data_IF_623874023215
#
_entry.id   IF_623874023215
#
_cell.length_a   1.000
_cell.length_b   1.000
_cell.length_c   1.000
_cell.angle_alpha   90.00
_cell.angle_beta   90.00
_cell.angle_gamma   90.00
#
_symmetry.space_group_name_H-M   'P 1'
#
loop_
_entity.id
_entity.type
_entity.pdbx_description
1 polymer ?
#
# COMPACT_ATOMS: atom_id res chain seq x y z
N UNK A 1 -27.95 23.37 -34.08
CA UNK A 1 -27.10 24.34 -33.43
C UNK A 1 -26.45 24.28 -32.28
N UNK A 2 -25.20 23.33 -31.77
CA UNK A 2 -24.43 23.41 -31.15
C UNK A 2 -24.35 23.73 -29.43
N UNK A 3 -24.82 22.41 -28.94
CA UNK A 3 -24.69 22.58 -27.38
C UNK A 3 -23.32 21.75 -26.98
N UNK A 4 -22.28 21.64 -27.56
CA UNK A 4 -21.33 20.47 -27.40
C UNK A 4 -20.39 21.57 -26.73
N UNK A 5 -20.51 22.50 -26.44
CA UNK A 5 -19.37 23.54 -25.72
C UNK A 5 -19.50 23.43 -24.22
N UNK A 6 -20.13 22.85 -23.28
CA UNK A 6 -20.09 22.83 -22.00
C UNK A 6 -19.71 21.75 -21.34
N UNK A 7 -19.61 20.87 -21.73
CA UNK A 7 -18.60 19.42 -21.56
C UNK A 7 -17.40 19.30 -21.75
N UNK A 8 -16.61 20.36 -20.67
CA UNK A 8 -15.20 20.29 -20.78
C UNK A 8 -15.31 19.29 -19.63
N UNK A 9 -14.41 18.18 -19.59
CA UNK A 9 -15.04 17.11 -18.43
C UNK A 9 -13.54 18.73 -17.35
N UNK A 10 -13.40 18.33 -16.11
CA UNK A 10 -12.85 19.16 -15.27
C UNK A 10 -11.34 18.91 -14.91
N UNK A 11 -10.34 19.74 -15.82
CA UNK A 11 -8.95 19.57 -16.26
C UNK A 11 -9.09 18.68 -14.63
N UNK A 12 -8.07 17.39 -15.27
CA UNK A 12 -7.57 16.77 -14.17
C UNK A 12 -6.28 18.17 -13.59
N UNK A 13 -6.28 17.84 -11.95
CA UNK A 13 -5.40 18.89 -11.51
C UNK A 13 -4.73 18.20 -11.33
N UNK A 14 -3.35 18.09 -12.20
CA UNK A 14 -2.13 17.68 -11.63
C UNK A 14 -1.56 17.87 -10.35
N UNK A 15 -1.32 16.81 -9.52
CA UNK A 15 -0.54 17.15 -8.42
C UNK A 15 0.53 17.80 -8.64
N UNK A 16 0.98 18.80 -8.28
CA UNK A 16 2.50 19.60 -7.93
C UNK A 16 3.16 18.93 -7.85
N UNK A 17 4.85 18.75 -8.13
CA UNK A 17 5.81 18.13 -8.37
C UNK A 17 6.07 17.75 -6.84
N UNK A 18 5.52 18.36 -5.91
CA UNK A 18 5.91 18.14 -4.06
C UNK A 18 4.62 17.35 -3.75
N UNK A 19 3.37 17.40 -4.25
CA UNK A 19 2.39 16.47 -4.03
C UNK A 19 2.64 14.86 -4.43
N UNK A 20 3.30 14.95 -5.83
CA UNK A 20 3.48 13.94 -6.71
C UNK A 20 4.69 13.32 -5.86
N UNK A 21 5.71 13.37 -5.28
CA UNK A 21 6.58 13.03 -4.67
C UNK A 21 6.31 12.39 -3.53
N UNK A 22 5.13 13.16 -2.55
CA UNK A 22 4.40 12.61 -1.32
C UNK A 22 3.08 11.58 -2.08
N UNK A 23 2.88 11.58 -2.81
CA UNK A 23 1.62 10.21 -3.26
C UNK A 23 2.50 9.21 -3.66
N UNK A 24 4.09 9.44 -4.26
CA UNK A 24 4.29 8.40 -4.69
C UNK A 24 5.30 7.66 -3.68
N UNK A 25 5.81 8.12 -2.05
CA UNK A 25 5.96 7.93 -0.94
C UNK A 25 4.68 6.95 -0.30
N UNK A 26 3.76 7.61 -0.21
CA UNK A 26 2.44 6.42 -0.12
C UNK A 26 2.36 4.96 -0.74
N UNK A 27 2.57 5.62 -2.47
CA UNK A 27 2.38 4.53 -2.85
C UNK A 27 3.43 3.21 -2.66
N UNK A 28 5.02 3.79 -2.14
CA UNK A 28 5.80 2.74 -1.99
C UNK A 28 5.39 2.63 -0.71
N UNK A 29 4.39 2.60 0.21
CA UNK A 29 4.04 2.32 1.65
C UNK A 29 5.69 3.13 2.33
N UNK A 30 5.98 4.16 2.12
CA UNK A 30 7.04 5.22 2.64
C UNK A 30 6.22 5.58 4.02
N UNK A 31 7.05 5.12 5.44
CA UNK A 31 5.99 6.28 6.24
C UNK A 31 6.56 7.58 6.49
N UNK A 32 5.07 8.37 6.49
CA UNK A 32 4.87 9.87 6.01
C UNK A 32 4.99 10.58 7.74
N UNK A 33 6.11 11.52 7.74
CA UNK A 33 5.78 12.15 9.07
C UNK A 33 5.02 13.68 9.29
N UNK A 34 4.26 13.71 10.36
CA UNK A 34 3.58 14.76 10.73
C UNK A 34 4.00 16.34 9.69
N UNK A 35 5.63 16.40 9.77
CA UNK A 35 6.22 17.32 9.13
C UNK A 35 5.96 17.45 7.80
N UNK A 36 5.32 16.27 7.23
CA UNK A 36 5.17 16.19 5.43
C UNK A 36 4.11 16.74 5.36
N UNK A 37 2.87 16.12 5.87
CA UNK A 37 1.50 16.85 5.98
C UNK A 37 1.36 18.41 5.97
N UNK A 38 1.86 19.29 5.49
CA UNK A 38 2.01 20.90 5.46
C UNK A 38 0.09 21.21 4.80
N UNK A 39 -0.56 22.44 5.59
CA UNK A 39 -1.74 22.57 5.43
C UNK A 39 -2.10 22.76 3.43
N UNK A 40 -1.42 23.18 3.07
CA UNK A 40 -1.07 23.41 1.43
C UNK A 40 -1.15 21.88 1.00
N UNK A 41 -0.39 21.07 1.21
CA UNK A 41 -0.35 19.61 0.53
C UNK A 41 -1.64 19.13 0.98
N UNK A 42 -2.15 19.18 1.98
CA UNK A 42 -3.03 18.12 2.23
C UNK A 42 -4.09 19.06 1.50
N UNK A 43 -4.55 20.52 1.12
CA UNK A 43 -5.59 21.09 0.77
C UNK A 43 -5.73 20.87 -0.84
N UNK A 44 -4.04 20.43 -1.22
CA UNK A 44 -4.70 20.44 -2.63
C UNK A 44 -4.49 18.85 -2.82
N UNK A 45 -4.28 17.72 -2.04
CA UNK A 45 -4.56 16.03 -1.95
C UNK A 45 -5.75 16.20 -1.59
N UNK A 46 -6.85 17.31 -0.91
CA UNK A 46 -8.15 16.96 -0.91
C UNK A 46 -8.85 17.50 -2.59
N UNK A 47 -8.15 18.51 -2.98
CA UNK A 47 -8.48 19.01 -4.70
C UNK A 47 -8.76 17.86 -5.74
N UNK A 48 -7.36 16.61 -5.22
CA UNK A 48 -6.85 15.77 -5.85
C UNK A 48 -8.25 14.53 -5.80
N UNK A 49 -8.45 14.33 -4.14
CA UNK A 49 -9.01 13.47 -3.80
C UNK A 49 -10.57 13.35 -4.47
N UNK A 50 -11.34 14.95 -4.37
CA UNK A 50 -12.08 15.13 -5.17
C UNK A 50 -13.24 15.14 -5.92
N UNK A 51 -11.67 14.30 -7.05
CA UNK A 51 -11.79 14.10 -8.48
C UNK A 51 -12.38 12.62 -8.37
N UNK A 52 -13.78 12.80 -9.51
CA UNK A 52 -14.75 11.79 -9.76
C UNK A 52 -13.91 10.87 -10.36
N UNK A 53 -14.26 9.71 -9.82
CA UNK A 53 -13.75 8.16 -10.53
C UNK A 53 -15.33 8.02 -11.49
N UNK A 54 -15.62 8.48 -11.73
CA UNK A 54 -17.18 8.14 -12.08
C UNK A 54 -16.96 8.09 -13.88
N UNK A 55 -17.12 6.79 -14.42
CA UNK A 55 -17.31 6.36 -15.68
C UNK A 55 -17.86 8.08 -16.36
N UNK A 56 -17.45 7.61 -17.83
CA UNK A 56 -17.20 8.87 -19.05
C UNK A 56 -18.98 8.93 -19.77
N UNK A 57 -19.65 10.04 -19.84
CA UNK A 57 -20.82 10.01 -20.38
C UNK A 57 -20.24 9.84 -21.79
N UNK A 58 -21.04 8.99 -22.44
CA UNK A 58 -21.18 8.63 -23.87
C UNK A 58 -20.72 9.82 -25.16
N UNK A 59 -21.51 11.06 -24.63
CA UNK A 59 -21.19 12.61 -24.83
C UNK A 59 -19.83 12.95 -25.19
N UNK A 60 -19.47 12.89 -23.93
CA UNK A 60 -17.81 13.51 -23.79
C UNK A 60 -16.76 12.20 -24.71
N UNK A 61 -17.07 11.14 -24.58
CA UNK A 61 -16.37 10.20 -25.33
C UNK A 61 -16.68 10.76 -26.85
N UNK A 62 -17.51 10.68 -27.39
CA UNK A 62 -18.07 11.60 -28.53
C UNK A 62 -17.45 12.47 -29.37
N UNK A 63 -17.75 13.51 -28.00
CA UNK A 63 -16.90 15.04 -28.33
C UNK A 63 -15.21 14.16 -28.35
N UNK A 64 -14.95 13.99 -27.37
CA UNK A 64 -13.34 13.62 -27.99
C UNK A 64 -12.83 12.98 -29.47
N UNK A 65 -13.68 12.49 -29.40
CA UNK A 65 -13.53 11.42 -30.83
C UNK A 65 -13.62 12.27 -32.26
N UNK A 66 -14.59 12.67 -32.05
CA UNK A 66 -15.08 13.85 -33.04
C UNK A 66 -13.75 15.12 -33.19
N UNK A 67 -13.07 15.11 -32.34
CA UNK A 67 -11.88 16.02 -32.44
C UNK A 67 -10.68 15.58 -32.54
N UNK A 68 -10.87 14.05 -32.24
CA UNK A 68 -9.42 13.12 -32.81
C UNK A 68 -9.60 13.29 -34.49
N UNK A 69 -10.73 13.01 -35.09
CA UNK A 69 -10.85 12.86 -36.43
C UNK A 69 -10.24 13.46 -37.04
N UNK A 70 -10.22 15.16 -36.55
CA UNK A 70 -9.21 16.19 -37.23
C UNK A 70 -7.66 15.81 -37.35
N UNK A 71 -7.57 14.84 -36.80
CA UNK A 71 -6.17 14.82 -36.13
C UNK A 71 -5.13 13.57 -36.43
N UNK A 72 -6.17 12.65 -37.45
CA UNK A 72 -5.67 11.52 -37.73
C UNK A 72 -6.04 11.20 -39.24
N UNK A 73 -5.11 10.66 -40.44
CA UNK A 73 -5.19 10.75 -41.50
C UNK A 73 -6.52 9.84 -41.99
N UNK A 74 -6.77 9.02 -41.40
CA UNK A 74 -8.04 8.32 -41.76
C UNK A 74 -9.52 8.10 -40.65
N UNK A 75 -9.71 9.59 -40.21
CA UNK A 75 -10.99 9.86 -39.33
C UNK A 75 -12.48 9.19 -40.26
N UNK A 76 -13.00 8.48 -39.81
CA UNK A 76 -14.84 8.56 -40.05
C UNK A 76 -15.14 9.66 -40.15
N UNK A 77 -15.74 9.22 -41.97
CA UNK A 77 -16.93 10.17 -41.66
C UNK A 77 -17.95 10.17 -41.31
N UNK A 78 -19.12 11.12 -41.36
CA UNK A 78 -20.53 11.36 -40.66
C UNK A 78 -20.96 10.28 -40.31
N UNK A 79 -21.51 9.67 -41.59
CA UNK A 79 -22.06 8.24 -41.64
C UNK A 79 -21.30 7.21 -40.66
N UNK A 80 -19.96 6.62 -41.13
CA UNK A 80 -19.75 5.88 -39.80
C UNK A 80 -18.98 5.99 -38.23
N UNK A 81 -19.29 7.44 -38.23
CA UNK A 81 -18.92 8.65 -36.86
C UNK A 81 -19.57 7.76 -35.96
N UNK A 82 -21.22 7.60 -35.99
CA UNK A 82 -21.89 7.29 -35.03
C UNK A 82 -21.95 5.85 -34.14
N UNK A 83 -21.50 4.87 -35.55
CA UNK A 83 -21.43 3.30 -35.00
C UNK A 83 -20.35 3.08 -34.88
N UNK A 84 -18.77 3.62 -35.23
CA UNK A 84 -17.93 3.67 -34.05
C UNK A 84 -17.83 4.58 -33.06
N UNK A 85 -18.33 5.57 -32.85
CA UNK A 85 -18.61 6.03 -31.40
C UNK A 85 -19.15 4.77 -30.23
N UNK A 86 -20.08 4.36 -30.73
CA UNK A 86 -20.68 3.41 -29.83
C UNK A 86 -19.76 2.04 -29.73
N UNK A 87 -19.01 1.62 -30.51
CA UNK A 87 -17.98 0.48 -30.53
C UNK A 87 -17.10 1.46 -29.21
N UNK A 88 -16.60 2.67 -29.39
CA UNK A 88 -15.37 3.14 -28.99
C UNK A 88 -16.44 3.04 -27.03
N UNK A 89 -17.62 3.88 -27.23
CA UNK A 89 -18.31 3.57 -25.58
C UNK A 89 -18.50 2.25 -25.21
N UNK A 90 -18.67 1.27 -25.85
CA UNK A 90 -18.73 -0.19 -25.39
C UNK A 90 -17.53 -0.50 -25.18
N UNK A 91 -16.65 -0.34 -25.57
CA UNK A 91 -15.12 -0.94 -25.04
C UNK A 91 -14.34 -0.05 -24.19
N UNK A 92 -14.68 0.95 -24.12
CA UNK A 92 -14.07 2.48 -23.36
C UNK A 92 -14.68 2.98 -22.13
N UNK A 93 -16.41 2.72 -22.23
CA UNK A 93 -17.18 3.62 -21.47
C UNK A 93 -16.97 3.34 -19.72
N UNK A 94 -15.97 2.57 -19.57
CA UNK A 94 -15.85 2.36 -17.92
C UNK A 94 -14.33 2.91 -17.67
N UNK A 95 -13.75 3.81 -18.69
CA UNK A 95 -13.04 4.81 -18.08
C UNK A 95 -13.22 5.85 -17.38
N UNK A 96 -12.52 6.39 -16.46
CA UNK A 96 -12.83 7.62 -16.17
C UNK A 96 -13.30 8.86 -16.95
N UNK A 97 -13.67 9.69 -16.55
CA UNK A 97 -14.46 10.90 -17.19
C UNK A 97 -13.56 11.49 -17.41
N UNK A 98 -12.33 11.67 -16.47
CA UNK A 98 -11.09 12.48 -16.66
C UNK A 98 -9.95 12.16 -17.85
N UNK A 99 -9.64 10.92 -17.76
CA UNK A 99 -9.01 10.38 -19.62
C UNK A 99 -9.62 11.24 -20.99
N UNK A 100 -10.67 11.56 -20.77
CA UNK A 100 -11.47 11.99 -22.28
C UNK A 100 -10.62 13.71 -22.30
N UNK A 101 -9.30 13.71 -21.80
CA UNK A 101 -9.14 15.15 -21.81
C UNK A 101 -8.14 15.31 -23.46
N UNK A 102 -8.08 16.80 -23.29
CA UNK A 102 -7.04 17.38 -24.72
C UNK A 102 -5.72 16.52 -24.48
N UNK A 103 -4.93 16.55 -22.72
CA UNK A 103 -3.48 15.91 -23.19
C UNK A 103 -3.48 14.19 -23.39
N UNK A 104 -4.42 13.14 -23.60
CA UNK A 104 -4.32 12.01 -23.60
C UNK A 104 -4.75 11.84 -25.21
N UNK A 105 -5.68 12.82 -25.65
CA UNK A 105 -5.53 12.88 -27.19
C UNK A 105 -4.29 13.54 -28.30
N UNK A 106 -3.89 14.00 -27.36
CA UNK A 106 -2.59 15.05 -27.58
C UNK A 106 -1.27 13.68 -27.69
N UNK A 107 -1.60 12.74 -26.53
CA UNK A 107 -0.38 11.92 -26.39
C UNK A 107 -0.23 11.06 -27.31
N UNK A 108 -2.08 10.41 -28.00
CA UNK A 108 -2.43 9.59 -29.43
C UNK A 108 -1.59 10.20 -30.39
N UNK A 109 -1.76 11.05 -30.51
CA UNK A 109 -1.68 11.99 -32.12
C UNK A 109 0.04 11.81 -32.05
N UNK A 110 1.05 12.17 -30.71
CA UNK A 110 2.42 12.20 -30.43
C UNK A 110 2.45 10.16 -30.51
N UNK A 111 1.86 9.47 -30.82
CA UNK A 111 2.51 7.78 -30.70
C UNK A 111 2.81 7.10 -31.82
N UNK A 112 3.25 8.38 -32.67
CA UNK A 112 4.41 7.91 -33.87
C UNK A 112 3.26 7.41 -34.66
N UNK A 113 3.62 6.20 -35.73
CA UNK A 113 2.79 5.38 -36.68
C UNK A 113 1.65 5.00 -36.49
N UNK A 114 1.18 4.92 -34.92
CA UNK A 114 -0.01 4.63 -34.57
C UNK A 114 -1.26 5.34 -34.27
N UNK A 115 -0.60 7.09 -34.05
CA UNK A 115 -1.02 8.10 -33.68
C UNK A 115 -1.97 8.61 -35.34
N UNK A 116 -0.88 8.49 -36.48
CA UNK A 116 -1.61 8.83 -37.70
C UNK A 116 -3.03 8.33 -38.28
N UNK A 117 -2.99 6.81 -37.17
CA UNK A 117 -4.79 6.11 -37.88
C UNK A 117 -5.71 6.67 -36.98
N UNK A 118 -6.95 6.27 -37.40
CA UNK A 118 -8.24 6.30 -36.31
C UNK A 118 -8.02 4.69 -35.47
N UNK A 119 -8.06 5.10 -34.29
CA UNK A 119 -7.92 3.95 -33.68
C UNK A 119 -9.14 2.74 -33.77
N UNK A 120 -8.14 1.53 -33.55
CA UNK A 120 -8.99 0.78 -32.45
C UNK A 120 -9.94 0.90 -31.55
N UNK A 121 -10.83 0.03 -31.14
CA UNK A 121 -11.28 0.04 -29.83
C UNK A 121 -10.85 -0.36 -28.45
N UNK A 122 -9.68 -1.34 -29.36
CA UNK A 122 -8.88 -2.00 -28.00
C UNK A 122 -7.56 -1.39 -27.88
N UNK A 123 -7.37 -0.60 -29.15
CA UNK A 123 -5.85 0.24 -29.15
C UNK A 123 -6.31 1.33 -28.06
N UNK A 124 -7.32 2.13 -28.61
CA UNK A 124 -7.89 3.26 -27.31
C UNK A 124 -7.71 2.84 -26.40
N UNK A 125 -8.61 1.82 -25.75
CA UNK A 125 -8.65 1.37 -24.38
C UNK A 125 -7.06 1.42 -23.76
N UNK A 126 -6.22 0.34 -24.81
CA UNK A 126 -4.87 0.12 -24.19
C UNK A 126 -4.58 1.60 -23.53
N UNK A 127 -5.05 2.40 -25.01
CA UNK A 127 -3.95 4.01 -24.80
C UNK A 127 -4.05 4.37 -23.46
N UNK A 128 -5.58 4.72 -23.25
CA UNK A 128 -6.20 5.54 -22.50
C UNK A 128 -5.78 4.84 -20.79
N UNK A 129 -5.95 3.56 -20.85
CA UNK A 129 -5.84 3.02 -19.39
C UNK A 129 -4.60 3.03 -18.25
N UNK A 130 -3.24 3.48 -19.03
CA UNK A 130 -2.08 3.78 -18.25
C UNK A 130 -3.07 5.73 -17.53
N UNK A 131 -3.35 5.90 -18.26
CA UNK A 131 -3.63 7.51 -17.69
C UNK A 131 -4.81 7.40 -16.39
N UNK A 132 -6.24 6.32 -16.79
CA UNK A 132 -7.36 6.12 -16.10
C UNK A 132 -6.62 5.14 -14.59
N UNK A 133 -5.59 4.31 -15.03
CA UNK A 133 -4.44 3.94 -13.60
C UNK A 133 -4.17 5.10 -12.70
N UNK A 134 -3.15 5.57 -13.27
CA UNK A 134 -2.47 6.88 -12.81
C UNK A 134 -3.67 7.98 -12.11
N UNK A 135 -4.54 8.18 -12.83
CA UNK A 135 -5.28 8.94 -12.23
C UNK A 135 -6.13 7.98 -10.59
N UNK A 136 -6.47 6.52 -10.71
CA UNK A 136 -7.56 5.93 -10.02
C UNK A 136 -6.33 6.00 -8.99
N UNK A 137 -5.23 5.40 -8.97
CA UNK A 137 -3.73 5.81 -7.94
C UNK A 137 -3.79 6.66 -7.49
N UNK A 138 -4.06 8.24 -7.81
CA UNK A 138 -3.63 9.45 -7.56
C UNK A 138 -4.47 9.85 -6.63
N UNK A 139 -5.42 9.79 -7.03
CA UNK A 139 -6.54 10.04 -6.03
C UNK A 139 -6.99 8.93 -4.66
N UNK A 140 -6.53 7.99 -5.08
CA UNK A 140 -6.28 6.83 -4.06
C UNK A 140 -5.21 7.10 -2.68
N UNK A 141 -4.51 7.73 -3.27
CA UNK A 141 -2.86 8.31 -2.15
C UNK A 141 -3.07 9.30 -1.92
N UNK A 142 -3.45 10.42 -2.40
CA UNK A 142 -4.32 11.53 -2.41
C UNK A 142 -5.87 11.50 -1.38
N UNK A 143 -6.38 10.29 -0.80
CA UNK A 143 -7.02 9.92 -0.28
C UNK A 143 -6.69 9.80 1.73
N UNK A 144 -6.03 9.22 1.15
CA UNK A 144 -5.13 8.72 2.14
C UNK A 144 -4.07 9.42 2.98
N UNK A 145 -3.63 10.55 1.98
CA UNK A 145 -2.94 11.75 2.87
C UNK A 145 -3.63 12.31 3.72
N UNK A 146 -4.97 12.70 3.08
CA UNK A 146 -6.40 13.49 3.53
C UNK A 146 -6.65 12.42 4.99
N UNK A 147 -7.15 11.48 4.44
CA UNK A 147 -7.42 10.66 6.32
C UNK A 147 -6.00 10.81 7.38
N UNK A 148 -4.84 10.98 6.81
CA UNK A 148 -4.02 10.75 7.51
C UNK A 148 -3.39 12.07 8.33
N UNK A 149 -4.07 13.52 7.70
CA UNK A 149 -3.94 14.51 8.26
C UNK A 149 -5.00 14.86 9.18
N UNK A 150 -6.58 13.99 8.96
CA UNK A 150 -7.41 14.21 9.53
C UNK A 150 -6.90 13.49 11.10
N UNK A 151 -6.55 11.90 11.04
CA UNK A 151 -5.99 11.41 12.32
C UNK A 151 -5.05 11.84 13.08
N UNK A 152 -4.10 13.03 11.97
CA UNK A 152 -3.15 14.14 13.25
C UNK A 152 -3.66 14.66 13.78
N UNK A 153 -5.11 15.48 13.75
CA UNK A 153 -5.50 16.26 14.22
C UNK A 153 -6.46 15.86 15.38
N UNK A 154 -7.01 14.58 15.27
CA UNK A 154 -7.55 13.96 16.15
C UNK A 154 -7.03 13.18 17.22
N UNK A 155 -5.36 12.72 16.86
CA UNK A 155 -5.02 12.07 18.03
C UNK A 155 -4.70 12.63 19.28
N UNK A 156 -4.70 12.31 20.08
CA UNK A 156 -4.61 12.96 21.78
C UNK A 156 -3.17 13.82 21.93
N UNK A 157 -3.92 15.24 22.00
CA UNK A 157 -2.32 16.01 22.39
C UNK A 157 -1.41 15.49 23.32
N UNK A 158 -0.17 15.86 22.71
CA UNK A 158 0.67 15.40 23.33
C UNK A 158 0.62 15.57 24.92
N UNK A 159 0.45 14.38 25.83
CA UNK A 159 0.09 14.94 27.35
C UNK A 159 1.43 16.06 27.52
N UNK A 160 0.83 17.10 28.17
CA UNK A 160 1.98 17.99 28.66
C UNK A 160 2.69 17.69 29.94
N UNK A 161 3.62 18.04 30.15
CA UNK A 161 4.56 17.72 31.10
C UNK A 161 4.44 17.12 32.53
N UNK A 162 3.39 18.05 33.19
CA UNK A 162 2.68 17.71 33.99
C UNK A 162 1.75 16.48 34.02
N UNK A 163 1.07 16.50 32.88
CA UNK A 163 0.07 14.83 32.60
C UNK A 163 0.84 14.13 32.50
N UNK A 164 2.13 14.11 31.62
CA UNK A 164 3.70 13.00 31.87
C UNK A 164 4.01 12.53 33.48
N UNK A 165 4.06 13.73 34.28
CA UNK A 165 4.23 13.22 35.33
C UNK A 165 3.91 12.82 36.02
N UNK A 166 2.33 13.15 36.22
CA UNK A 166 0.99 12.77 36.95
C UNK A 166 0.60 11.44 36.49
N UNK A 167 1.02 11.20 34.92
CA UNK A 167 0.90 9.47 35.10
C UNK A 167 2.62 8.64 35.63
N UNK A 168 3.08 9.50 35.24
CA UNK A 168 4.70 9.13 36.39
C UNK A 168 4.49 8.41 37.46
N UNK A 169 3.41 9.57 37.78
CA UNK A 169 3.65 9.48 39.84
C UNK A 169 2.47 8.44 39.68
N UNK A 170 1.80 7.95 38.84
CA UNK A 170 0.35 7.61 39.24
C UNK A 170 0.68 5.74 38.67
N UNK A 171 2.03 5.87 37.62
CA UNK A 171 2.27 4.47 37.50
C UNK A 171 3.11 3.89 38.53
N UNK A 172 4.12 4.74 39.16
CA UNK A 172 4.82 4.49 40.16
C UNK A 172 4.28 3.98 41.52
N UNK A 173 3.17 5.37 42.02
CA UNK A 173 2.21 4.38 43.02
C UNK A 173 1.76 3.02 42.74
N UNK A 174 1.21 2.90 41.62
CA UNK A 174 0.65 1.24 41.16
C UNK A 174 2.04 0.26 41.07
N UNK A 175 2.74 1.10 40.81
CA UNK A 175 3.80 -0.43 41.00
C UNK A 175 4.18 -0.61 42.34
N UNK A 176 4.03 1.11 43.37
CA UNK A 176 4.30 0.64 44.85
C UNK A 176 2.98 0.15 45.65
N UNK A 177 2.17 0.26 45.00
CA UNK A 177 0.54 -1.13 45.22
C UNK A 177 0.49 -2.40 44.89
N UNK A 178 1.46 -2.55 44.16
CA UNK A 178 1.50 -3.54 43.35
C UNK A 178 2.24 -4.75 44.44
N UNK A 179 1.82 -5.75 44.61
CA UNK A 179 2.16 -6.90 45.46
C UNK A 179 2.99 -7.18 44.27
N UNK A 180 4.46 -6.87 44.76
CA UNK A 180 5.34 -7.89 44.16
C UNK A 180 5.16 -9.77 44.61
N UNK A 181 4.49 -9.82 43.41
CA UNK A 181 4.72 -11.65 43.61
C UNK A 181 6.12 -11.85 42.95
N UNK A 182 6.51 -12.14 44.26
CA UNK A 182 8.16 -12.68 44.02
C UNK A 182 8.14 -13.49 42.80
N UNK A 183 9.19 -12.80 42.32
CA UNK A 183 9.57 -13.45 40.76
C UNK A 183 9.60 -14.71 40.68
N UNK A 184 9.92 -15.75 42.03
CA UNK A 184 10.24 -17.08 41.79
C UNK A 184 8.85 -18.04 42.10
N UNK A 185 8.01 -17.22 42.22
CA UNK A 185 6.53 -18.26 42.48
C UNK A 185 5.75 -18.78 40.99
N UNK A 186 6.01 -17.71 39.99
CA UNK A 186 5.29 -18.40 38.70
C UNK A 186 5.89 -18.91 37.81
N UNK A 187 6.68 -20.07 38.11
CA UNK A 187 6.78 -21.44 37.35
C UNK A 187 5.51 -21.56 37.19
N UNK A 188 4.79 -21.48 36.13
CA UNK A 188 3.58 -22.33 35.00
C UNK A 188 4.44 -23.82 35.82
N UNK A 189 3.63 -24.45 36.51
CA UNK A 189 4.40 -25.85 35.84
C UNK A 189 3.66 -26.50 34.62
N UNK A 190 4.85 -26.14 34.07
CA UNK A 190 4.31 -27.24 32.64
C UNK A 190 5.12 -28.25 33.17
N UNK A 191 4.58 -29.44 32.82
CA UNK A 191 4.96 -30.89 32.96
C UNK A 191 6.17 -31.31 32.63
N UNK A 192 6.58 -31.64 33.40
CA UNK A 192 8.77 -31.90 33.64
C UNK A 192 8.80 -31.87 31.65
N UNK A 193 8.98 -31.07 31.10
CA UNK A 193 9.47 -31.43 29.59
C UNK A 193 10.65 -32.30 29.03
N UNK A 194 11.51 -33.14 28.82
CA UNK A 194 12.89 -34.02 29.00
C UNK A 194 13.03 -32.87 28.45
N UNK A 195 14.24 -32.58 28.68
CA UNK A 195 15.36 -31.82 28.45
C UNK A 195 15.49 -31.97 26.79
N UNK A 196 16.34 -31.17 25.91
CA UNK A 196 16.50 -31.31 24.53
C UNK A 196 17.30 -32.41 24.71
N UNK A 197 18.29 -32.47 25.51
CA UNK A 197 19.43 -33.38 26.02
C UNK A 197 18.51 -34.78 26.29
N UNK A 198 17.50 -34.50 27.07
CA UNK A 198 17.29 -36.07 27.41
C UNK A 198 16.18 -36.66 26.41
N UNK A 199 15.56 -35.94 25.21
CA UNK A 199 14.71 -35.73 24.16
C UNK A 199 15.92 -36.85 23.02
N UNK A 200 17.02 -36.15 23.07
CA UNK A 200 18.35 -37.03 22.13
C UNK A 200 18.76 -38.14 22.34
N UNK A 201 18.73 -38.18 23.72
CA UNK A 201 19.06 -39.47 24.38
C UNK A 201 18.01 -40.28 24.45
N UNK A 202 17.00 -40.66 24.40
CA UNK A 202 15.66 -41.17 23.95
C UNK A 202 15.64 -41.69 22.74
N UNK A 203 15.77 -40.88 22.14
CA UNK A 203 15.75 -40.85 20.35
C UNK A 203 16.56 -42.48 19.76
N UNK A 204 17.87 -41.83 20.71
CA UNK A 204 18.98 -42.54 20.58
C UNK A 204 18.87 -44.15 20.64
N UNK A 205 18.25 -44.26 22.05
CA UNK A 205 17.92 -45.57 22.87
C UNK A 205 17.27 -46.01 21.37
N UNK A 206 16.44 -45.47 21.24
CA UNK A 206 14.79 -45.70 20.54
C UNK A 206 15.64 -46.29 19.17
N UNK A 207 16.24 -45.21 18.56
CA UNK A 207 17.20 -45.87 17.40
C UNK A 207 18.33 -47.19 17.32
N UNK A 208 18.35 -47.66 18.73
CA UNK A 208 19.25 -48.82 18.91
C UNK A 208 17.88 -50.11 18.45
N UNK A 209 16.93 -49.17 19.20
CA UNK A 209 15.28 -51.27 18.89
C UNK A 209 15.33 -50.68 17.90
N UNK A 210 15.16 -50.15 17.13
CA UNK A 210 14.08 -49.63 15.27
C UNK A 210 14.39 -50.51 14.61
N UNK A 211 13.41 -51.12 13.60
CA UNK A 211 13.70 -51.39 12.42
C UNK A 211 13.89 -50.63 11.30
N UNK A 212 14.04 -50.81 10.68
CA UNK A 212 14.80 -49.97 9.05
C UNK A 212 13.69 -49.04 8.80
N UNK A 213 12.26 -49.12 8.62
CA UNK A 213 12.00 -47.96 8.46
C UNK A 213 11.58 -47.08 9.31
N UNK A 214 12.14 -46.83 10.49
CA UNK A 214 11.82 -46.49 12.04
C UNK A 214 13.29 -45.32 11.54
N UNK A 215 14.41 -46.19 11.54
CA UNK A 215 15.97 -45.59 11.34
C UNK A 215 15.58 -44.17 10.33
N UNK A 216 15.04 -44.64 9.12
CA UNK A 216 15.04 -43.79 8.39
C UNK A 216 14.58 -42.11 8.56
N UNK A 217 13.70 -41.97 9.83
CA UNK A 217 12.72 -41.10 9.89
C UNK A 217 13.79 -40.60 11.22
N UNK A 218 14.36 -41.67 12.45
CA UNK A 218 14.92 -41.09 13.55
C UNK A 218 16.37 -40.48 13.49
N UNK A 219 17.06 -40.88 12.18
CA UNK A 219 18.31 -40.32 12.12
C UNK A 219 18.35 -38.57 11.86
N UNK A 220 17.32 -38.25 10.80
CA UNK A 220 17.62 -37.07 10.47
C UNK A 220 16.62 -36.14 12.02
N UNK A 221 16.10 -36.68 12.27
CA UNK A 221 15.57 -36.18 13.62
C UNK A 221 16.34 -35.96 14.89
N UNK A 222 17.02 -36.53 14.97
CA UNK A 222 18.41 -36.54 15.87
C UNK A 222 19.47 -35.77 15.70
N UNK A 223 19.63 -35.54 14.45
CA UNK A 223 20.71 -34.77 13.67
C UNK A 223 20.45 -33.46 14.11
N UNK A 224 18.87 -33.27 13.86
CA UNK A 224 18.09 -31.76 13.58
C UNK A 224 18.44 -31.29 15.13
N UNK A 225 17.84 -32.43 16.25
CA UNK A 225 17.62 -31.67 17.19
C UNK A 225 19.24 -31.67 18.20
N UNK A 226 20.38 -32.12 17.77
CA UNK A 226 21.13 -32.25 18.01
C UNK A 226 22.36 -30.26 17.46
N UNK A 227 21.92 -30.67 16.15
CA UNK A 227 21.72 -28.70 15.39
C UNK A 227 21.27 -28.10 16.69
N UNK A 228 20.15 -27.57 16.95
CA UNK A 228 19.32 -27.15 17.64
C UNK A 228 20.11 -27.04 19.33
N UNK A 229 20.64 -28.01 19.70
CA UNK A 229 21.00 -27.80 21.15
C UNK A 229 22.16 -26.98 20.84
N UNK A 230 23.44 -27.46 20.11
CA UNK A 230 24.41 -26.72 19.88
C UNK A 230 24.26 -25.35 19.53
N UNK A 231 23.01 -25.09 18.37
CA UNK A 231 22.83 -23.09 18.37
C UNK A 231 22.53 -23.04 19.94
N UNK A 232 21.70 -23.64 20.62
CA UNK A 232 21.61 -22.99 21.71
C UNK A 232 22.70 -23.17 23.09
N UNK A 233 23.55 -23.75 22.82
CA UNK A 233 24.78 -23.70 23.74
C UNK A 233 25.86 -22.34 23.03
N UNK A 234 25.87 -22.25 22.02
CA UNK A 234 26.61 -21.17 21.18
C UNK A 234 26.29 -19.98 21.86
N UNK A 235 24.95 -19.76 21.78
CA UNK A 235 24.55 -18.13 22.41
C UNK A 235 25.01 -18.12 23.85
N UNK A 236 26.27 -17.87 23.68
CA UNK A 236 26.15 -16.89 24.79
C UNK A 236 24.89 -16.08 25.63
N UNK A 237 25.23 -15.66 26.49
CA UNK A 237 24.09 -14.93 27.34
C UNK A 237 24.34 -13.89 27.26
N UNK A 238 23.53 -12.91 25.78
CA UNK A 238 24.00 -11.21 25.64
C UNK A 238 23.47 -10.80 26.62
N UNK A 239 24.33 -10.02 27.29
CA UNK A 239 24.70 -8.93 28.18
C UNK A 239 23.52 -8.50 29.25
N UNK A 240 24.07 -8.97 30.50
CA UNK A 240 23.54 -8.76 31.86
C UNK A 240 24.86 -8.85 32.74
N UNK A 241 25.71 -8.19 31.83
CA UNK A 241 26.93 -7.66 33.15
C UNK A 241 26.95 -5.42 32.89
N UNK A 242 26.80 -5.19 34.13
CA UNK A 242 27.23 -4.28 35.04
C UNK A 242 27.19 -2.93 34.73
N UNK A 243 25.87 -2.10 34.57
CA UNK A 243 25.24 -1.17 34.83
C UNK A 243 25.55 -1.51 36.64
N UNK A 244 26.07 -0.04 37.34
CA UNK A 244 25.68 0.62 38.65
C UNK A 244 27.67 -0.32 39.24
N UNK A 245 28.24 0.95 39.36
CA UNK A 245 28.69 1.48 40.52
C UNK A 245 28.99 2.50 40.48
N UNK A 246 28.51 3.30 40.44
CA UNK A 246 28.84 5.08 41.49
C UNK A 246 29.61 4.84 42.45
N UNK A 247 31.16 5.45 42.63
CA UNK A 247 31.44 6.29 43.45
C UNK A 247 31.89 7.83 42.94
#
# INVERSE_FOLDING_TARGET
>A
MNAISTLAPSAIRQPSPDLSVLLDAVRNSVPLQARDLTPQRVAEARAVAGVALQPADPVLIAAWLKKLAGLVVNGPDEARAQQQAHAMVEVCGDLPAAVWCPETRRAWARSGERGKFWPAPAELYAHLLPFAEKIRWQVHAARKVVKMAEAAKEAPKRRTPEERAAVERAVNAWRGCQPVQPKDVVKRMQPDQPSLRQRIAEYRRQLEAAGPEARAWLEPLITNLEAQHAAICRKQPRGFTESVVRA
#
